data_IF_389021012861
#
_entry.id   IF_389021012861
#
_cell.length_a   1.000
_cell.length_b   1.000
_cell.length_c   1.000
_cell.angle_alpha   90.00
_cell.angle_beta   90.00
_cell.angle_gamma   90.00
#
_symmetry.space_group_name_H-M   'P 1'
#
loop_
_entity.id
_entity.type
_entity.pdbx_description
1 polymer ?
#
# COMPACT_ATOMS: atom_id res chain seq x y z
N UNK A 1 11.71 18.25 5.76
CA UNK A 1 11.40 17.95 7.15
C UNK A 1 10.08 17.78 7.58
N UNK A 2 9.47 16.51 8.11
CA UNK A 2 7.90 16.00 8.29
C UNK A 2 7.79 17.25 9.94
N UNK A 3 7.00 18.23 9.87
CA UNK A 3 6.58 19.14 11.11
C UNK A 3 6.28 20.31 10.81
N UNK A 4 5.13 21.26 10.93
CA UNK A 4 4.48 22.63 11.17
C UNK A 4 4.80 23.01 12.60
N UNK A 5 5.57 23.53 12.62
CA UNK A 5 5.95 24.27 14.25
C UNK A 5 5.22 24.38 14.81
N UNK A 6 4.86 24.27 16.17
CA UNK A 6 4.23 24.70 17.42
C UNK A 6 4.66 24.24 18.79
N UNK A 7 4.76 25.00 19.22
CA UNK A 7 5.80 25.37 20.63
C UNK A 7 5.23 23.89 21.49
N UNK A 8 6.80 23.02 21.74
CA UNK A 8 6.69 21.79 21.92
C UNK A 8 6.99 21.12 21.83
N UNK A 9 8.32 20.92 21.10
CA UNK A 9 9.13 19.67 20.18
C UNK A 9 8.76 19.48 18.82
N UNK A 10 9.58 18.92 17.58
CA UNK A 10 8.67 18.70 16.13
C UNK A 10 8.05 17.46 16.25
N UNK A 11 6.46 17.53 16.55
CA UNK A 11 5.85 16.38 16.30
C UNK A 11 5.92 16.01 14.84
N UNK A 12 6.85 14.84 14.48
CA UNK A 12 6.55 14.01 13.16
C UNK A 12 5.47 13.45 12.83
N UNK A 13 4.87 14.54 12.05
CA UNK A 13 3.75 13.82 11.31
C UNK A 13 3.39 12.60 10.60
N UNK A 14 2.79 11.38 11.71
CA UNK A 14 2.65 9.98 11.42
C UNK A 14 1.19 9.60 10.92
N UNK A 15 0.26 10.50 10.24
CA UNK A 15 -0.40 10.22 9.29
C UNK A 15 -0.20 9.79 8.29
N UNK A 16 -1.41 8.67 8.18
CA UNK A 16 -1.18 7.92 6.72
C UNK A 16 -2.98 7.63 6.31
N UNK A 17 -2.91 7.22 4.76
CA UNK A 17 -4.26 7.32 3.97
C UNK A 17 -4.43 6.05 3.70
N UNK A 18 -6.19 5.75 3.91
CA UNK A 18 -5.98 4.18 3.09
C UNK A 18 -6.66 4.14 1.99
N UNK A 19 -6.03 3.08 1.24
CA UNK A 19 -6.70 3.35 -0.63
C UNK A 19 -7.07 1.87 -0.44
N UNK A 20 -8.25 1.72 -1.05
CA UNK A 20 -8.53 0.73 -1.49
C UNK A 20 -8.96 0.31 -3.05
N UNK A 21 -8.56 -0.70 -3.74
CA UNK A 21 -8.69 -1.01 -4.96
C UNK A 21 -10.24 -1.83 -5.09
N UNK A 22 -11.63 -1.37 -5.37
CA UNK A 22 -12.32 -2.08 -5.65
C UNK A 22 -12.91 -2.45 -7.08
N UNK A 23 -13.44 -3.91 -6.70
CA UNK A 23 -13.70 -3.96 -8.29
C UNK A 23 -15.65 -4.61 -8.03
N UNK A 24 -16.17 -3.75 -9.19
CA UNK A 24 -17.47 -4.29 -8.93
C UNK A 24 -17.85 -5.90 -10.08
N UNK A 25 -18.03 -6.96 -9.67
CA UNK A 25 -18.27 -8.25 -9.33
C UNK A 25 -19.49 -8.02 -10.10
N UNK A 26 -20.66 -7.61 -9.72
CA UNK A 26 -21.86 -7.57 -10.02
C UNK A 26 -22.15 -7.37 -11.33
N UNK A 27 -23.57 -7.95 -11.62
CA UNK A 27 -24.31 -7.30 -13.07
C UNK A 27 -24.66 -5.54 -13.08
N UNK A 28 -24.77 -5.00 -11.54
CA UNK A 28 -25.55 -3.50 -12.04
C UNK A 28 -24.58 -2.50 -11.59
N UNK A 29 -24.40 -1.45 -11.84
CA UNK A 29 -23.87 -0.53 -11.53
C UNK A 29 -23.82 -0.18 -9.61
N UNK A 30 -22.60 0.32 -9.12
CA UNK A 30 -22.72 0.45 -7.61
C UNK A 30 -22.58 1.84 -7.44
N UNK A 31 -23.18 2.34 -6.62
CA UNK A 31 -22.61 3.85 -6.09
C UNK A 31 -22.13 3.91 -4.84
N UNK A 32 -21.07 4.18 -4.17
CA UNK A 32 -20.86 4.28 -3.48
C UNK A 32 -20.53 5.55 -2.88
N UNK A 33 -21.13 5.94 -2.02
CA UNK A 33 -21.77 6.91 -0.94
C UNK A 33 -20.84 7.11 0.12
N UNK A 34 -20.22 6.58 0.81
CA UNK A 34 -19.31 6.69 2.30
C UNK A 34 -18.37 5.56 1.93
N UNK A 35 -17.40 6.02 3.04
CA UNK A 35 -16.42 4.69 3.49
C UNK A 35 -15.91 5.33 4.80
N UNK A 36 -15.87 4.25 5.97
CA UNK A 36 -15.57 4.44 7.31
C UNK A 36 -14.33 3.03 7.06
N UNK A 37 -13.35 3.34 8.29
CA UNK A 37 -12.41 2.55 9.06
C UNK A 37 -12.37 2.60 10.07
N UNK A 38 -12.36 1.66 10.90
CA UNK A 38 -12.42 1.04 12.36
C UNK A 38 -10.86 0.58 13.05
N UNK A 39 -10.64 0.60 13.65
CA UNK A 39 -9.58 -0.10 14.40
C UNK A 39 -10.16 -1.04 15.37
N UNK A 40 -9.22 -1.72 15.29
CA UNK A 40 -10.05 -3.22 16.18
C UNK A 40 -8.80 -4.49 17.31
N UNK A 41 -8.81 -4.01 18.58
CA UNK A 41 -8.05 -5.01 19.51
C UNK A 41 -6.19 -4.33 18.72
N UNK A 42 -5.94 -3.42 18.74
CA UNK A 42 -4.86 -2.46 18.50
C UNK A 42 -4.89 -1.48 19.30
N UNK A 43 -3.64 -1.27 20.09
CA UNK A 43 -3.01 -0.13 21.23
C UNK A 43 -2.46 0.66 20.07
N UNK A 44 -1.89 2.53 20.62
CA UNK A 44 -1.40 3.11 19.43
C UNK A 44 -1.25 3.15 18.53
N UNK A 45 -2.57 2.97 18.43
CA UNK A 45 -3.08 3.68 16.82
C UNK A 45 -4.20 4.59 16.87
N UNK A 46 -4.51 5.68 16.35
CA UNK A 46 -5.48 6.51 17.03
C UNK A 46 -6.06 7.45 15.10
N UNK A 47 -7.50 8.00 15.34
CA UNK A 47 -7.72 8.83 14.40
C UNK A 47 -6.73 9.81 13.87
N UNK A 48 -6.44 10.30 12.98
CA UNK A 48 -5.11 11.18 12.56
C UNK A 48 -6.33 12.19 11.86
N UNK A 49 -5.78 13.00 11.27
CA UNK A 49 -6.48 14.29 10.15
C UNK A 49 -7.46 13.66 9.02
N UNK A 50 -8.02 14.65 8.55
CA UNK A 50 -8.43 13.99 7.29
C UNK A 50 -8.14 14.74 6.27
N UNK A 51 -8.46 14.00 5.02
CA UNK A 51 -7.90 14.41 4.02
C UNK A 51 -9.09 15.10 2.98
N UNK A 52 -9.28 16.46 2.77
CA UNK A 52 -10.27 16.84 2.00
C UNK A 52 -10.03 16.99 0.40
N UNK A 53 -10.73 16.90 -0.15
CA UNK A 53 -11.01 17.42 -1.90
C UNK A 53 -10.14 16.45 -2.86
N UNK A 54 -9.84 15.24 -2.44
CA UNK A 54 -9.15 14.27 -3.09
C UNK A 54 -10.41 13.29 -4.36
N UNK A 55 -10.17 13.55 -5.58
CA UNK A 55 -11.20 12.80 -6.69
C UNK A 55 -11.23 11.25 -5.54
N UNK A 56 -12.66 10.61 -5.91
CA UNK A 56 -12.23 9.28 -5.76
C UNK A 56 -12.21 9.10 -4.03
N UNK A 57 -12.14 9.88 -3.23
CA UNK A 57 -12.41 10.19 -1.75
C UNK A 57 -13.43 9.90 -1.07
N UNK A 58 -14.09 9.15 -0.38
CA UNK A 58 -14.81 9.12 0.46
C UNK A 58 -15.13 9.08 1.90
N UNK A 59 -15.79 10.12 2.65
CA UNK A 59 -16.07 10.42 4.28
C UNK A 59 -16.78 9.04 4.59
N UNK A 60 -16.80 8.95 5.76
CA UNK A 60 -17.73 8.40 7.11
C UNK A 60 -19.29 9.06 6.91
N UNK A 61 -18.93 10.44 6.24
CA UNK A 61 -20.51 11.38 6.50
C UNK A 61 -20.61 11.68 4.81
N UNK A 62 -21.80 11.50 4.29
CA UNK A 62 -22.19 11.15 3.20
C UNK A 62 -22.05 12.33 3.20
N UNK A 63 -22.69 13.81 3.36
CA UNK A 63 -23.14 14.90 3.24
C UNK A 63 -21.57 15.42 2.55
N UNK A 64 -20.37 14.70 3.04
CA UNK A 64 -18.85 15.38 2.69
C UNK A 64 -18.11 14.71 1.46
N UNK A 65 -19.06 13.76 1.31
CA UNK A 65 -18.41 12.44 -0.38
C UNK A 65 -19.21 13.27 -1.42
N UNK A 66 -18.36 13.07 -2.62
CA UNK A 66 -18.92 12.85 -3.74
C UNK A 66 -18.99 11.28 -4.11
N UNK A 67 -20.20 10.88 -4.70
CA UNK A 67 -20.19 9.71 -5.13
C UNK A 67 -19.78 9.10 -5.97
N UNK A 68 -19.34 8.06 -6.26
CA UNK A 68 -18.41 7.04 -7.28
C UNK A 68 -19.20 6.20 -7.75
N UNK A 69 -19.99 6.44 -8.94
CA UNK A 69 -20.47 5.28 -9.80
C UNK A 69 -19.53 4.52 -9.94
N UNK A 70 -19.29 3.14 -9.80
CA UNK A 70 -18.87 1.79 -10.75
C UNK A 70 -19.74 0.93 -11.59
N UNK A 71 -19.17 0.58 -12.67
CA UNK A 71 -19.90 0.07 -13.47
C UNK A 71 -19.77 -1.22 -13.49
N UNK A 72 -20.74 -2.05 -14.17
CA UNK A 72 -20.35 -3.85 -13.87
C UNK A 72 -19.29 -4.37 -14.79
N UNK A 73 -18.38 -4.79 -13.92
CA UNK A 73 -16.91 -5.23 -14.02
C UNK A 73 -16.14 -4.35 -13.84
N UNK A 74 -16.36 -3.37 -13.56
CA UNK A 74 -15.18 -1.90 -13.48
C UNK A 74 -14.40 -1.79 -12.42
N UNK A 75 -13.32 -1.45 -11.99
CA UNK A 75 -11.98 -1.05 -10.94
C UNK A 75 -12.02 0.32 -10.43
N UNK A 76 -11.92 0.92 -9.32
CA UNK A 76 -11.88 2.10 -9.17
C UNK A 76 -10.85 2.02 -8.01
N UNK A 77 -9.81 2.77 -7.46
CA UNK A 77 -9.52 3.24 -6.33
C UNK A 77 -10.22 4.33 -5.58
N UNK A 78 -10.33 3.79 -4.63
CA UNK A 78 -11.16 4.41 -3.41
C UNK A 78 -10.36 5.03 -2.41
N UNK A 79 -10.26 6.13 -2.05
CA UNK A 79 -9.78 6.67 -0.83
C UNK A 79 -9.93 6.75 0.59
N UNK A 80 -10.10 6.22 1.50
CA UNK A 80 -10.69 7.07 2.93
C UNK A 80 -10.30 8.28 3.12
N UNK A 81 -10.95 9.00 3.37
CA UNK A 81 -10.95 10.47 3.96
C UNK A 81 -10.39 10.43 5.28
N UNK A 82 -10.56 9.71 6.33
CA UNK A 82 -9.98 9.86 7.44
C UNK A 82 -8.99 9.18 7.73
N UNK A 83 -7.73 9.81 8.13
CA UNK A 83 -6.78 9.48 8.04
C UNK A 83 -6.27 8.54 9.45
N UNK A 84 -5.22 7.78 9.56
CA UNK A 84 -4.44 6.67 10.13
C UNK A 84 -3.66 7.26 11.05
N UNK A 85 -3.31 7.53 12.28
CA UNK A 85 -1.78 7.98 12.96
C UNK A 85 -1.07 6.76 13.76
N UNK A 86 -0.30 6.32 12.65
CA UNK A 86 0.89 5.51 13.04
C UNK A 86 1.77 5.87 14.03
N UNK A 87 1.60 6.07 15.45
CA UNK A 87 2.17 6.37 16.13
C UNK A 87 3.51 5.97 16.50
N UNK A 88 4.97 6.22 16.60
CA UNK A 88 5.56 5.51 17.13
C UNK A 88 6.36 5.01 15.52
N UNK A 89 5.87 5.07 14.27
CA UNK A 89 6.53 4.15 13.10
C UNK A 89 7.64 5.04 12.71
N UNK A 90 7.16 6.11 12.31
CA UNK A 90 8.12 7.36 11.89
C UNK A 90 9.46 6.75 12.64
N UNK A 91 9.34 6.86 14.20
CA UNK A 91 10.69 6.75 14.54
C UNK A 91 11.54 5.25 14.40
N UNK A 92 10.48 4.48 14.53
CA UNK A 92 11.31 3.04 13.42
C UNK A 92 11.77 2.85 12.50
N UNK A 93 11.40 3.59 11.10
CA UNK A 93 11.95 4.15 9.75
C UNK A 93 13.07 4.23 9.47
N UNK A 94 13.07 5.47 10.64
CA UNK A 94 14.62 6.37 10.70
C UNK A 94 15.37 5.49 11.48
N UNK A 95 15.64 4.70 12.47
CA UNK A 95 16.41 3.63 13.09
C UNK A 95 16.86 2.70 11.98
N UNK A 96 15.91 2.34 11.22
CA UNK A 96 16.44 1.02 9.92
C UNK A 96 17.27 2.11 8.21
N UNK A 97 18.18 2.58 8.61
CA UNK A 97 19.14 2.36 7.22
C UNK A 97 19.22 1.70 6.48
N UNK A 98 18.56 0.30 6.79
CA UNK A 98 18.96 -0.43 5.60
C UNK A 98 17.94 -0.37 4.54
N UNK A 99 16.22 0.37 4.41
CA UNK A 99 15.55 1.03 4.13
C UNK A 99 16.43 2.19 2.82
N UNK A 100 17.06 2.80 3.42
CA UNK A 100 17.64 3.87 2.69
C UNK A 100 18.25 3.05 1.37
N UNK A 101 18.63 2.25 1.24
CA UNK A 101 19.41 1.41 0.09
C UNK A 101 18.68 0.33 -0.85
N UNK A 102 17.28 0.30 -0.49
CA UNK A 102 16.53 -0.37 -1.02
C UNK A 102 16.14 -0.15 -2.43
N UNK A 103 16.11 -1.23 -3.19
CA UNK A 103 15.65 -1.03 -4.73
C UNK A 103 14.44 -1.02 -4.63
N UNK A 104 13.83 0.10 -5.57
CA UNK A 104 11.98 0.38 -6.26
C UNK A 104 12.01 -0.10 -7.18
N UNK A 105 10.49 -0.07 -7.43
CA UNK A 105 10.25 -1.01 -9.04
C UNK A 105 9.54 0.52 -9.00
N UNK A 106 9.38 1.24 -10.42
CA UNK A 106 8.72 1.99 -11.27
C UNK A 106 7.17 1.47 -10.96
N UNK A 107 6.08 2.26 -10.63
CA UNK A 107 4.67 2.34 -10.54
C UNK A 107 3.79 2.93 -9.79
N UNK A 108 2.70 2.70 -10.51
CA UNK A 108 1.76 3.95 -9.34
C UNK A 108 0.70 2.93 -8.21
N UNK A 109 0.88 2.62 -7.14
CA UNK A 109 2.63 3.38 -6.33
C UNK A 109 3.31 2.32 -6.33
N UNK A 110 4.54 3.46 -6.32
CA UNK A 110 6.21 2.88 -6.80
C UNK A 110 5.85 1.72 -5.34
N UNK A 111 6.90 0.69 -5.64
CA UNK A 111 7.19 -0.36 -4.49
C UNK A 111 8.98 -0.91 -4.81
N UNK A 112 8.57 -0.96 -2.96
CA UNK A 112 9.88 -1.55 -2.80
C UNK A 112 10.44 -2.65 -3.30
N UNK A 113 11.78 -3.21 -3.95
CA UNK A 113 11.77 -4.60 -3.67
C UNK A 113 12.80 -5.19 -2.68
N UNK A 114 12.30 -6.48 -2.25
CA UNK A 114 12.33 -7.23 -1.26
C UNK A 114 11.53 -7.62 -0.40
N UNK A 115 11.28 -8.44 0.27
CA UNK A 115 9.81 -9.15 1.47
C UNK A 115 11.19 -8.84 2.61
N UNK A 116 12.32 -8.66 2.62
CA UNK A 116 12.67 -8.49 3.99
C UNK A 116 12.31 -7.20 4.59
N UNK A 117 12.29 -6.49 3.88
CA UNK A 117 11.33 -4.69 4.43
C UNK A 117 9.63 -5.22 4.38
N UNK A 118 9.57 -5.78 3.81
CA UNK A 118 7.71 -6.29 4.20
C UNK A 118 7.28 -6.84 5.64
N UNK A 119 8.71 -8.11 5.58
CA UNK A 119 8.26 -8.60 6.95
C UNK A 119 8.76 -7.79 7.78
N UNK A 120 10.38 -7.31 8.09
CA UNK A 120 10.34 -6.13 9.13
C UNK A 120 9.39 -5.19 8.91
N UNK A 121 9.09 -4.80 8.23
CA UNK A 121 7.75 -3.62 8.79
C UNK A 121 6.23 -3.76 9.45
N UNK A 122 5.78 -5.85 9.04
CA UNK A 122 5.07 -6.03 9.88
C UNK A 122 5.03 -6.42 11.12
N UNK A 123 6.86 -6.99 11.72
CA UNK A 123 7.25 -7.15 12.07
C UNK A 123 7.03 -5.52 13.55
N UNK A 124 6.97 -4.63 12.88
CA UNK A 124 6.99 -3.34 13.05
C UNK A 124 6.10 -2.95 13.77
N UNK A 125 4.90 -3.32 12.83
CA UNK A 125 3.34 -2.79 12.87
C UNK A 125 2.62 -3.74 14.29
N UNK A 126 3.13 -4.96 14.04
CA UNK A 126 2.99 -5.90 15.34
C UNK A 126 3.29 -5.80 16.90
N UNK A 127 4.92 -5.20 16.78
CA UNK A 127 5.17 -4.58 18.04
C UNK A 127 4.25 -3.31 18.13
N UNK A 128 4.59 -2.39 17.69
CA UNK A 128 4.14 -1.15 17.88
C UNK A 128 2.54 -0.84 18.35
N UNK A 129 1.71 -1.97 17.49
CA UNK A 129 0.13 -2.06 17.62
C UNK A 129 -0.62 -3.32 18.23
N UNK A 130 0.41 -4.00 17.79
CA UNK A 130 -0.20 -5.81 18.73
C UNK A 130 -0.35 -6.46 17.68
N UNK A 131 -0.22 -7.62 17.85
CA UNK A 131 -0.10 -9.20 16.78
C UNK A 131 -1.45 -9.05 16.46
N UNK A 132 -2.71 -8.93 17.13
CA UNK A 132 -3.91 -8.84 16.98
C UNK A 132 -4.85 -7.96 16.62
N UNK A 133 -3.59 -6.79 16.07
CA UNK A 133 -4.29 -5.19 15.66
C UNK A 133 -5.29 -5.39 13.55
N UNK A 134 -5.83 -5.14 13.81
CA UNK A 134 -6.63 -4.85 12.79
C UNK A 134 -7.27 -3.62 12.54
N UNK A 135 -7.84 -3.62 10.74
CA UNK A 135 -8.46 -2.59 10.34
C UNK A 135 -9.86 -3.04 9.67
N UNK A 136 -11.38 -2.42 10.22
CA UNK A 136 -12.24 -2.93 9.32
C UNK A 136 -12.11 -1.77 8.68
N UNK A 137 -12.34 -2.17 7.40
CA UNK A 137 -13.01 -0.96 6.04
C UNK A 137 -14.29 -1.68 5.74
N UNK A 138 -14.88 -0.27 5.79
CA UNK A 138 -16.07 -0.76 5.25
C UNK A 138 -16.86 0.40 4.19
N UNK A 139 -16.82 -0.01 2.88
CA UNK A 139 -17.67 0.74 1.94
C UNK A 139 -19.44 0.84 2.22
N UNK A 140 -19.91 1.49 1.91
CA UNK A 140 -21.08 2.33 1.90
C UNK A 140 -21.88 2.72 0.20
N UNK A 141 -23.24 1.84 0.08
CA UNK A 141 -24.11 3.17 -1.04
C UNK A 141 -25.24 3.38 -0.10
N UNK A 142 -25.79 4.18 -0.94
CA UNK A 142 -27.06 5.15 -0.79
C UNK A 142 -27.37 5.47 0.66
N UNK A 143 -28.10 5.28 1.16
CA UNK A 143 -27.98 5.76 2.78
C UNK A 143 -27.32 4.66 3.82
N UNK A 144 -25.84 4.67 3.80
CA UNK A 144 -25.30 3.76 4.60
C UNK A 144 -25.18 2.42 4.64
N UNK A 145 -26.48 1.98 3.42
CA UNK A 145 -26.12 0.18 3.10
C UNK A 145 -24.81 -0.07 2.88
N UNK A 146 -24.54 -0.79 3.56
CA UNK A 146 -22.87 -1.98 3.49
C UNK A 146 -22.96 -2.45 2.83
N UNK A 147 -21.60 -2.42 1.57
CA UNK A 147 -21.85 -3.25 0.57
C UNK A 147 -20.82 -4.21 0.40
N UNK A 148 -19.21 -3.67 1.64
CA UNK A 148 -18.49 -4.43 1.33
C UNK A 148 -17.86 -4.07 2.73
N UNK A 149 -17.74 -5.12 3.60
CA UNK A 149 -17.15 -4.72 4.96
C UNK A 149 -15.68 -6.10 5.05
N UNK A 150 -14.57 -5.21 5.26
CA UNK A 150 -13.55 -6.37 5.26
C UNK A 150 -12.92 -6.05 6.60
N UNK A 151 -12.24 -7.53 7.19
CA UNK A 151 -11.03 -6.77 8.17
C UNK A 151 -9.67 -7.70 7.89
N UNK A 152 -8.73 -6.37 7.70
CA UNK A 152 -7.46 -6.62 7.41
C UNK A 152 -6.65 -6.39 8.38
N UNK A 153 -5.39 -7.44 8.84
CA UNK A 153 -4.88 -7.87 9.97
C UNK A 153 -3.72 -6.87 9.65
N UNK A 154 -2.87 -5.52 10.36
CA UNK A 154 -2.08 -5.10 10.53
C UNK A 154 -0.71 -5.52 10.76
N UNK A 155 -0.35 -6.89 11.48
CA UNK A 155 0.60 -7.37 11.42
C UNK A 155 0.91 -8.27 10.13
N UNK A 156 0.44 -8.49 9.07
CA UNK A 156 0.53 -8.85 7.75
C UNK A 156 0.63 -7.98 6.84
N UNK A 157 1.55 -7.19 6.08
CA UNK A 157 2.14 -7.06 5.04
C UNK A 157 1.64 -8.45 3.15
N UNK A 158 1.88 -7.22 2.20
CA UNK A 158 2.08 -8.04 1.00
C UNK A 158 3.42 -7.33 0.41
N UNK A 159 3.98 -8.13 -0.52
CA UNK A 159 4.52 -7.89 -1.38
C UNK A 159 4.06 -7.98 -3.08
N UNK A 160 5.42 -7.18 -3.39
CA UNK A 160 4.60 -6.67 -5.32
C UNK A 160 3.94 -7.67 -5.87
N UNK A 161 4.44 -9.12 -5.07
CA UNK A 161 3.69 -10.25 -6.04
C UNK A 161 2.46 -10.64 -5.79
N UNK A 162 2.21 -9.78 -5.38
CA UNK A 162 0.59 -10.09 -4.25
C UNK A 162 -0.53 -9.60 -5.08
N UNK A 163 -1.47 -10.58 -5.52
CA UNK A 163 -2.84 -10.39 -6.29
C UNK A 163 -4.00 -9.90 -5.82
N UNK A 164 -4.17 -9.81 -4.06
CA UNK A 164 -5.50 -10.32 -3.77
C UNK A 164 -6.03 -11.47 -3.31
N UNK A 165 -5.15 -12.58 -3.99
CA UNK A 165 -5.59 -14.07 -3.27
C UNK A 165 -4.88 -14.83 -2.31
N UNK A 166 -4.85 -15.81 -1.42
CA UNK A 166 -4.12 -16.00 -0.68
C UNK A 166 -4.62 -17.81 -0.66
N UNK A 167 -3.28 -18.81 -0.53
CA UNK A 167 -3.79 -20.32 -0.70
C UNK A 167 -4.59 -20.61 0.92
N UNK A 168 -5.73 -21.22 0.95
CA UNK A 168 -5.97 -21.85 1.89
C UNK A 168 -4.61 -23.00 2.26
N UNK A 169 -5.26 -23.77 3.59
CA UNK A 169 -4.78 -25.11 3.87
C UNK A 169 -5.17 -26.30 3.08
N UNK A 170 -5.31 -26.02 2.49
CA UNK A 170 -6.49 -27.38 1.54
C UNK A 170 -5.87 -26.91 -0.19
N UNK A 171 -5.26 -26.05 0.05
CA UNK A 171 -5.08 -25.66 -1.78
C UNK A 171 -5.80 -24.42 -2.29
N UNK A 172 -6.73 -24.35 -1.90
CA UNK A 172 -8.04 -23.54 -2.51
C UNK A 172 -7.77 -21.47 -2.30
N UNK A 173 -7.84 -21.30 -3.34
CA UNK A 173 -7.38 -19.64 -3.43
C UNK A 173 -9.09 -18.56 -2.78
N UNK A 174 -8.79 -17.98 -2.34
CA UNK A 174 -9.49 -17.08 -1.60
C UNK A 174 -8.90 -15.85 -1.35
N UNK A 175 -9.88 -14.91 -1.46
CA UNK A 175 -9.53 -13.35 -1.70
C UNK A 175 -9.61 -13.08 -0.58
N UNK A 176 -8.45 -12.62 0.17
CA UNK A 176 -7.89 -12.36 1.66
C UNK A 176 -7.01 -11.03 1.35
N UNK A 177 -7.93 -10.09 1.42
CA UNK A 177 -7.17 -8.60 1.38
C UNK A 177 -5.92 -7.98 2.52
N UNK A 178 -4.94 -7.81 1.73
CA UNK A 178 -4.21 -7.65 3.32
C UNK A 178 -3.05 -5.86 2.77
N UNK A 179 -2.50 -5.76 3.36
CA UNK A 179 -1.68 -4.06 3.32
C UNK A 179 -0.55 -4.03 2.44
N UNK A 180 -0.69 -3.52 1.28
CA UNK A 180 0.29 -3.15 0.62
C UNK A 180 1.70 -2.29 0.97
N UNK A 181 2.57 -3.11 1.52
CA UNK A 181 3.65 -2.64 2.68
C UNK A 181 4.67 -2.37 1.72
N UNK A 182 4.84 -2.78 0.73
CA UNK A 182 6.04 -2.89 -0.32
C UNK A 182 5.28 -1.02 -0.86
N UNK A 183 4.07 -1.09 -1.50
CA UNK A 183 3.88 0.28 -1.92
C UNK A 183 3.98 1.49 -1.23
N UNK A 184 3.40 1.13 0.28
CA UNK A 184 3.73 1.95 1.31
C UNK A 184 4.90 2.29 1.35
N UNK A 185 6.21 1.57 2.07
CA UNK A 185 7.63 1.83 1.80
C UNK A 185 8.47 2.43 0.45
N UNK A 186 7.57 2.13 -0.15
CA UNK A 186 7.62 2.89 -1.84
C UNK A 186 7.45 4.26 -1.99
N UNK A 187 6.69 4.16 -1.88
CA UNK A 187 5.84 6.06 -1.59
C UNK A 187 6.40 6.65 -0.59
N UNK A 188 6.93 6.12 0.55
CA UNK A 188 7.74 7.01 1.45
C UNK A 188 9.07 7.12 0.98
N UNK A 189 9.32 5.98 0.14
CA UNK A 189 11.10 6.34 -0.24
C UNK A 189 10.96 7.79 -1.13
N UNK A 190 9.87 7.68 -1.77
CA UNK A 190 9.33 8.73 -2.69
C UNK A 190 9.46 9.82 -2.76
N UNK A 191 8.17 10.32 -1.41
CA UNK A 191 8.44 11.51 -0.72
C UNK A 191 9.74 11.40 -0.31
N UNK A 192 10.94 10.55 0.63
CA UNK A 192 12.06 11.32 0.71
C UNK A 192 13.03 11.79 -0.27
N UNK A 193 12.57 11.28 -1.21
CA UNK A 193 13.50 12.48 -2.41
C UNK A 193 13.61 12.76 -2.90
N UNK A 194 11.73 13.31 -2.99
CA UNK A 194 11.50 14.67 -3.05
C UNK A 194 12.12 15.90 -2.01
N UNK A 195 11.92 15.19 -0.74
CA UNK A 195 12.07 16.19 0.88
C UNK A 195 13.30 16.42 1.03
N UNK A 196 14.22 15.04 0.85
CA UNK A 196 15.32 15.60 1.91
C UNK A 196 16.62 15.93 0.14
N UNK A 197 16.98 16.59 -0.08
CA UNK A 197 18.27 17.26 -0.35
C UNK A 197 19.62 15.96 -0.31
N UNK A 198 20.38 15.17 -1.72
CA UNK A 198 21.40 14.19 -1.70
C UNK A 198 20.29 12.93 -1.10
N UNK A 199 19.56 12.79 -1.09
CA UNK A 199 18.79 11.31 -0.82
C UNK A 199 18.47 10.87 -2.64
N UNK A 200 18.65 9.71 -2.87
CA UNK A 200 18.30 9.33 -4.35
C UNK A 200 17.71 7.55 -3.93
N UNK A 201 17.00 7.29 -4.45
CA UNK A 201 16.31 5.92 -4.63
C UNK A 201 17.31 5.02 -5.84
N UNK A 202 17.01 3.88 -5.24
CA UNK A 202 18.17 2.67 -5.68
C UNK A 202 17.40 2.04 -7.03
N UNK A 203 17.43 2.20 -8.37
CA UNK A 203 17.05 1.51 -9.09
C UNK A 203 17.59 -0.06 -9.44
N UNK A 204 16.95 -0.85 -9.55
CA UNK A 204 17.83 -2.01 -9.51
C UNK A 204 18.31 -2.42 -10.80
N UNK A 205 19.52 -3.22 -10.69
CA UNK A 205 20.29 -3.66 -11.84
C UNK A 205 19.57 -3.80 -12.76
N UNK A 206 19.51 -3.36 -14.40
CA UNK A 206 19.11 -4.33 -15.39
C UNK A 206 19.72 -5.53 -15.83
N UNK A 207 19.24 -6.40 -15.67
CA UNK A 207 20.01 -7.19 -16.44
C UNK A 207 19.51 -8.04 -18.03
N UNK A 208 20.48 -7.80 -18.79
CA UNK A 208 19.94 -8.05 -20.54
C UNK A 208 20.36 -9.21 -20.41
N UNK A 209 19.30 -9.73 -20.80
CA UNK A 209 18.84 -10.91 -21.71
C UNK A 209 18.86 -11.05 -23.09
N UNK A 210 19.88 -11.45 -23.91
CA UNK A 210 19.74 -11.38 -25.13
C UNK A 210 19.07 -13.50 -25.62
N UNK A 211 18.37 -12.81 -26.26
CA UNK A 211 17.44 -14.18 -27.10
C UNK A 211 17.82 -14.17 -28.29
N UNK A 212 18.16 -15.75 -28.23
CA UNK A 212 18.56 -16.40 -29.20
C UNK A 212 17.75 -17.43 -30.38
N UNK A 213 17.16 -17.26 -31.55
CA UNK A 213 16.99 -18.07 -31.81
C UNK A 213 17.26 -19.31 -31.62
N UNK A 214 16.73 -20.68 -31.53
CA UNK A 214 17.79 -21.83 -31.61
C UNK A 214 17.06 -23.02 -31.80
N UNK A 215 16.73 -23.48 -32.64
CA UNK A 215 15.65 -24.89 -33.09
C UNK A 215 15.43 -26.13 -32.22
N UNK A 216 17.28 -26.38 -31.61
CA UNK A 216 17.40 -27.37 -31.29
C UNK A 216 17.24 -27.12 -29.58
N UNK A 217 17.09 -26.42 -28.62
CA UNK A 217 16.15 -26.47 -27.51
C UNK A 217 14.85 -26.47 -27.31
N UNK A 218 13.63 -26.63 -26.47
CA UNK A 218 12.45 -26.91 -25.93
C UNK A 218 12.17 -25.13 -25.90
N UNK A 219 11.28 -24.76 -26.68
CA UNK A 219 10.95 -23.36 -26.91
C UNK A 219 11.43 -22.55 -27.56
N UNK A 220 12.25 -23.32 -28.53
CA UNK A 220 12.83 -22.40 -29.81
C UNK A 220 14.07 -21.19 -29.63
N UNK A 221 14.59 -21.28 -28.37
CA UNK A 221 15.12 -19.72 -27.29
C UNK A 221 16.24 -20.32 -26.93
N UNK A 222 16.94 -20.05 -26.84
CA UNK A 222 18.08 -19.79 -26.04
C UNK A 222 18.56 -18.50 -25.51
N UNK A 223 18.71 -18.65 -24.11
CA UNK A 223 19.01 -17.26 -23.38
C UNK A 223 20.52 -17.14 -22.81
N UNK A 224 20.96 -16.16 -23.50
CA UNK A 224 22.56 -15.27 -22.79
C UNK A 224 22.51 -14.77 -22.26
N UNK A 225 23.30 -14.52 -20.96
CA UNK A 225 23.05 -13.34 -20.14
C UNK A 225 24.30 -12.47 -20.16
N UNK A 226 24.18 -11.07 -20.73
CA UNK A 226 24.85 -10.13 -21.21
C UNK A 226 25.26 -9.32 -20.10
N UNK A 227 25.28 -9.87 -18.94
CA UNK A 227 25.52 -9.11 -18.11
C UNK A 227 24.56 -7.91 -17.35
N UNK A 228 24.99 -7.34 -16.40
CA UNK A 228 24.29 -5.87 -15.68
C UNK A 228 24.25 -4.53 -16.42
N UNK A 229 23.38 -4.47 -17.11
CA UNK A 229 23.38 -2.91 -17.29
C UNK A 229 23.21 -2.08 -16.13
N UNK A 230 24.57 -1.21 -16.13
CA UNK A 230 24.54 -0.41 -14.59
C UNK A 230 23.60 0.80 -15.29
N UNK A 231 22.91 1.63 -14.45
CA UNK A 231 21.85 2.94 -14.72
C UNK A 231 23.29 3.77 -15.37
N UNK A 232 23.24 4.44 -16.30
CA UNK A 232 23.83 5.92 -16.85
C UNK A 232 23.23 7.22 -15.70
N UNK A 233 24.74 7.39 -14.94
CA UNK A 233 24.59 8.99 -13.97
C UNK A 233 24.13 9.68 -14.54
#
# INVERSE_FOLDING_TARGET
MFGLASDGGQKVNEQVFVAARVTNITAAPMLLTAAKWEVVQARNLSKGGARYFSKNSLWPVISMSTPINIDAGEQVDVEFAEGLELNGMASRIRKNRDIDTAYTLAGNPMRINGDRYVNWFADQMSLLYGDKAKLRLTLYEGDYIPVASVLVPLSQGVNFFYHGEAVDQKGKVQYAPRLAYDAFLGQYLEMREKMEPGFRINTPPTRVIEVIPDANVWGKQRYRDLGVQQPEE
#
